data_IF_910715734902
#
_entry.id   IF_910715734902
#
_cell.length_a   1.000
_cell.length_b   1.000
_cell.length_c   1.000
_cell.angle_alpha   90.00
_cell.angle_beta   90.00
_cell.angle_gamma   90.00
#
_symmetry.space_group_name_H-M   'P 1'
#
loop_
_entity.id
_entity.type
_entity.pdbx_description
1 polymer ?
#
# COMPACT_ATOMS: atom_id res chain seq x y z
N UNK A 1 11.40 -19.47 -11.58
CA UNK A 1 11.23 -18.57 -11.05
C UNK A 1 11.10 -17.66 -11.93
N UNK A 2 9.16 -16.64 -12.55
CA UNK A 2 9.06 -15.60 -12.51
C UNK A 2 8.68 -14.68 -12.35
N UNK A 3 8.87 -13.44 -12.43
CA UNK A 3 7.66 -12.28 -11.75
C UNK A 3 7.72 -11.38 -12.50
N UNK A 4 6.18 -11.02 -12.66
CA UNK A 4 5.49 -9.77 -12.88
C UNK A 4 5.27 -8.85 -12.52
N UNK A 5 5.08 -7.64 -12.12
CA UNK A 5 4.57 -6.48 -11.94
C UNK A 5 3.40 -5.85 -12.36
N UNK A 6 2.53 -5.34 -11.59
CA UNK A 6 0.94 -5.43 -11.98
C UNK A 6 0.84 -4.37 -10.65
N UNK A 7 0.29 -3.42 -11.79
CA UNK A 7 -0.74 -2.11 -11.32
C UNK A 7 -1.91 -2.60 -10.82
N UNK A 8 -2.28 -2.32 -9.34
CA UNK A 8 -3.95 -2.59 -8.86
C UNK A 8 -4.44 -0.72 -8.70
N UNK A 9 -5.64 -0.88 -9.18
CA UNK A 9 -5.69 0.65 -9.24
C UNK A 9 -6.43 0.89 -7.79
N UNK A 10 -6.08 2.11 -7.22
CA UNK A 10 -6.62 2.80 -5.85
C UNK A 10 -7.93 4.04 -6.87
N UNK A 11 -8.95 3.88 -6.57
CA UNK A 11 -9.79 4.73 -7.06
C UNK A 11 -10.51 5.74 -6.07
N UNK A 12 -11.15 6.54 -6.25
CA UNK A 12 -11.90 7.58 -5.55
C UNK A 12 -13.46 7.04 -5.69
N UNK A 13 -14.35 7.49 -4.75
CA UNK A 13 -15.63 7.01 -4.87
C UNK A 13 -16.68 7.26 -6.22
N UNK A 14 -16.01 8.09 -6.78
CA UNK A 14 -16.70 8.84 -8.23
C UNK A 14 -15.90 8.36 -9.17
N UNK A 15 -14.89 7.15 -9.36
CA UNK A 15 -14.61 6.34 -10.29
C UNK A 15 -13.15 6.73 -10.93
N UNK A 16 -12.81 8.28 -10.26
CA UNK A 16 -11.35 8.72 -10.64
C UNK A 16 -10.32 7.97 -10.35
N UNK A 17 -8.87 7.85 -11.27
CA UNK A 17 -8.08 7.51 -10.45
C UNK A 17 -7.22 7.94 -9.44
N UNK A 18 -6.72 7.59 -8.57
CA UNK A 18 -6.06 8.45 -7.23
C UNK A 18 -4.50 7.70 -7.78
N UNK A 19 -4.32 6.61 -7.55
CA UNK A 19 -2.90 5.61 -7.76
C UNK A 19 -3.08 4.41 -8.15
N UNK A 20 -1.90 3.56 -8.18
CA UNK A 20 -2.19 2.66 -8.39
C UNK A 20 -1.32 1.74 -7.07
N UNK A 21 -1.36 0.65 -6.60
CA UNK A 21 -0.58 -0.13 -5.74
C UNK A 21 0.74 -0.74 -6.93
N UNK A 22 2.02 -1.39 -6.47
CA UNK A 22 2.65 -2.23 -7.60
C UNK A 22 2.96 -3.37 -6.60
N UNK A 23 2.13 -4.53 -7.13
CA UNK A 23 1.99 -5.67 -6.71
C UNK A 23 3.05 -6.38 -7.58
N UNK A 24 3.50 -7.74 -7.14
CA UNK A 24 4.27 -8.37 -7.63
C UNK A 24 3.60 -9.64 -7.82
N UNK A 25 3.43 -10.41 -8.81
CA UNK A 25 2.91 -11.78 -9.14
C UNK A 25 3.97 -12.88 -9.23
N UNK A 26 4.31 -13.48 -8.64
CA UNK A 26 5.48 -14.52 -8.55
C UNK A 26 4.98 -16.25 -9.39
N UNK A 27 5.11 -16.68 -10.21
CA UNK A 27 4.43 -18.14 -10.67
C UNK A 27 6.01 -18.51 -10.73
N UNK A 28 6.15 -20.11 -10.46
CA UNK A 28 6.72 -20.83 -10.39
C UNK A 28 6.70 -21.75 -11.46
N UNK A 29 8.23 -22.29 -12.00
CA UNK A 29 8.52 -23.00 -13.13
C UNK A 29 6.82 -24.21 -14.04
N UNK A 30 6.55 -24.32 -12.91
CA UNK A 30 4.84 -25.38 -12.84
C UNK A 30 3.82 -24.31 -13.23
N UNK A 31 4.00 -23.06 -13.46
CA UNK A 31 2.94 -22.29 -13.81
C UNK A 31 1.97 -22.17 -12.58
N UNK A 32 2.29 -22.08 -11.24
CA UNK A 32 1.38 -21.83 -10.48
C UNK A 32 1.94 -20.60 -10.12
N UNK A 33 0.65 -19.78 -9.04
CA UNK A 33 1.23 -18.59 -8.41
C UNK A 33 1.39 -18.64 -7.17
N UNK A 34 2.72 -18.01 -6.81
CA UNK A 34 3.44 -18.07 -5.35
C UNK A 34 2.95 -16.77 -4.69
N UNK A 35 2.36 -17.22 -3.44
CA UNK A 35 2.04 -15.98 -2.32
C UNK A 35 3.28 -15.24 -2.09
N UNK A 36 3.47 -13.64 -2.42
CA UNK A 36 4.40 -12.83 -2.59
C UNK A 36 4.90 -12.63 -1.11
N UNK A 37 4.41 -13.10 -0.28
CA UNK A 37 4.86 -12.90 1.04
C UNK A 37 5.90 -13.68 1.47
N UNK A 38 5.29 -14.81 1.51
CA UNK A 38 6.25 -15.96 1.35
C UNK A 38 7.11 -16.44 0.63
N UNK A 39 7.57 -15.45 -0.84
CA UNK A 39 8.41 -15.75 -1.59
C UNK A 39 9.42 -15.10 -1.26
N UNK A 40 8.96 -13.84 -0.60
CA UNK A 40 10.07 -12.71 -0.51
C UNK A 40 10.58 -13.06 1.51
N UNK A 41 10.03 -13.54 2.32
CA UNK A 41 10.22 -13.86 3.46
C UNK A 41 11.39 -14.72 3.44
N UNK A 42 11.99 -15.31 2.46
CA UNK A 42 12.30 -16.43 2.30
C UNK A 42 13.84 -15.49 1.54
N UNK A 43 13.97 -14.75 1.17
CA UNK A 43 15.45 -13.77 0.60
C UNK A 43 15.97 -13.54 1.50
N UNK A 44 17.58 -13.20 1.56
CA UNK A 44 18.10 -12.35 2.14
C UNK A 44 18.34 -10.71 1.77
N UNK A 45 19.14 -10.52 2.19
CA UNK A 45 19.63 -8.85 2.02
C UNK A 45 19.82 -8.43 0.51
N UNK A 46 20.58 -9.27 0.18
CA UNK A 46 21.20 -8.96 -0.86
C UNK A 46 19.84 -9.29 -2.33
N UNK A 47 19.10 -10.49 -2.08
CA UNK A 47 17.79 -10.26 -2.77
C UNK A 47 17.19 -9.47 -3.11
N UNK A 48 16.63 -9.05 -1.51
CA UNK A 48 15.43 -8.00 -1.34
C UNK A 48 15.89 -6.65 -1.70
N UNK A 49 17.30 -6.12 -1.85
CA UNK A 49 18.06 -4.97 -2.23
C UNK A 49 17.68 -5.51 -3.83
N UNK A 50 18.24 -6.43 -4.55
CA UNK A 50 18.17 -6.05 -6.31
C UNK A 50 16.73 -6.07 -6.25
N UNK A 51 15.56 -6.55 -5.73
CA UNK A 51 13.68 -6.71 -5.54
C UNK A 51 13.63 -4.98 -5.83
N UNK A 52 13.87 -4.46 -4.76
CA UNK A 52 13.24 -3.31 -4.30
C UNK A 52 14.57 -1.99 -5.47
N UNK A 53 15.61 -2.60 -6.01
CA UNK A 53 16.34 -1.94 -7.34
C UNK A 53 14.99 -1.89 -8.37
N UNK A 54 14.69 -3.32 -9.33
CA UNK A 54 13.93 -3.60 -10.22
C UNK A 54 12.52 -2.74 -10.25
N UNK A 55 11.64 -3.08 -8.55
CA UNK A 55 10.55 -2.08 -8.25
C UNK A 55 11.24 -0.28 -8.16
N UNK A 56 11.73 0.17 -8.07
CA UNK A 56 12.14 1.60 -8.51
C UNK A 56 12.16 1.69 -9.85
N UNK A 57 13.14 1.02 -9.97
CA UNK A 57 13.32 1.04 -11.79
C UNK A 57 12.17 1.12 -12.51
N UNK A 58 11.21 -0.07 -12.48
CA UNK A 58 9.88 0.00 -13.18
C UNK A 58 9.11 1.27 -12.93
N UNK A 59 8.92 1.83 -11.70
CA UNK A 59 8.27 2.76 -11.52
C UNK A 59 9.04 4.12 -12.07
N UNK A 60 10.19 3.80 -11.81
CA UNK A 60 10.96 5.84 -12.72
C UNK A 60 10.26 5.10 -13.97
N UNK A 61 10.38 4.10 -15.00
CA UNK A 61 10.00 4.32 -16.33
C UNK A 61 8.61 4.81 -16.77
N UNK A 62 7.88 4.80 -15.65
CA UNK A 62 6.34 5.66 -16.00
C UNK A 62 6.55 7.20 -14.90
N UNK A 63 7.59 7.55 -14.11
CA UNK A 63 7.49 8.87 -13.68
C UNK A 63 7.13 10.06 -13.98
N UNK A 64 7.76 10.53 -15.56
CA UNK A 64 6.33 11.39 -16.00
C UNK A 64 4.60 11.25 -15.89
N UNK A 65 4.79 10.01 -16.41
CA UNK A 65 3.18 10.05 -15.91
C UNK A 65 2.49 10.13 -14.89
N UNK A 66 2.88 9.73 -13.79
CA UNK A 66 2.39 9.79 -12.48
C UNK A 66 2.38 11.02 -11.85
N UNK A 67 3.78 11.89 -12.13
CA UNK A 67 3.81 13.33 -12.29
C UNK A 67 2.90 14.20 -12.98
N UNK A 68 2.44 13.70 -14.04
CA UNK A 68 1.74 14.67 -14.86
C UNK A 68 0.16 14.79 -14.65
N UNK A 69 -0.22 13.16 -14.37
CA UNK A 69 -1.92 13.27 -13.61
C UNK A 69 -1.75 13.28 -12.64
N UNK A 70 -0.23 13.65 -11.76
CA UNK A 70 -0.97 13.81 -9.96
C UNK A 70 -1.19 12.43 -9.74
N UNK A 71 -0.61 11.64 -9.75
CA UNK A 71 -1.17 10.17 -9.18
C UNK A 71 0.18 9.59 -8.28
N UNK A 72 0.01 8.86 -7.23
CA UNK A 72 0.51 8.00 -6.73
C UNK A 72 1.13 6.70 -7.06
N UNK A 73 2.34 5.83 -6.20
CA UNK A 73 2.54 5.07 -6.61
C UNK A 73 2.91 4.08 -5.31
N UNK A 74 2.01 3.04 -5.09
CA UNK A 74 1.97 2.67 -3.34
C UNK A 74 2.80 1.40 -4.02
N UNK A 75 3.68 0.47 -2.96
CA UNK A 75 4.63 -0.37 -2.43
C UNK A 75 4.57 -1.26 -1.26
N UNK A 76 4.64 -2.38 -1.46
CA UNK A 76 4.92 -2.89 0.08
C UNK A 76 6.38 -2.91 1.01
N UNK A 77 6.49 -2.50 1.58
CA UNK A 77 8.02 -2.73 2.19
C UNK A 77 7.87 -3.74 3.52
N UNK A 78 8.38 -4.76 3.75
CA UNK A 78 9.07 -5.66 4.90
C UNK A 78 10.14 -4.21 5.78
N UNK A 79 9.83 -4.74 6.96
CA UNK A 79 11.22 -4.50 8.01
C UNK A 79 12.69 -4.31 7.50
N UNK A 80 13.23 -5.35 6.13
CA UNK A 80 14.41 -5.63 6.17
C UNK A 80 14.60 -4.92 4.71
N UNK A 81 13.44 -4.55 4.15
CA UNK A 81 13.24 -3.36 3.21
C UNK A 81 13.48 -2.15 3.33
N UNK A 82 12.62 -1.54 4.18
CA UNK A 82 12.59 -0.55 5.32
C UNK A 82 14.10 -0.18 5.81
N UNK A 83 14.97 -0.92 6.55
CA UNK A 83 16.33 -0.94 6.69
C UNK A 83 17.45 -0.78 5.70
N UNK A 84 16.90 -1.10 4.46
CA UNK A 84 17.57 -1.23 3.02
C UNK A 84 17.52 -0.09 2.88
N UNK A 85 16.15 0.59 2.33
CA UNK A 85 15.83 2.02 2.56
C UNK A 85 16.50 2.95 3.22
N UNK A 86 16.76 3.28 4.11
CA UNK A 86 17.42 3.38 4.92
C UNK A 86 18.91 3.68 4.78
N UNK A 87 19.33 2.58 4.97
CA UNK A 87 21.36 2.72 4.75
C UNK A 87 21.56 2.60 3.90
N UNK A 88 21.31 2.20 2.45
CA UNK A 88 21.60 2.16 1.41
C UNK A 88 21.32 3.58 0.73
N UNK A 89 22.21 4.05 0.36
CA UNK A 89 22.18 5.28 -0.27
C UNK A 89 21.53 5.48 -1.79
N UNK A 90 22.09 4.68 -2.15
CA UNK A 90 21.71 4.27 -3.70
C UNK A 90 20.11 4.38 -3.80
N UNK A 91 19.32 3.32 -2.63
CA UNK A 91 17.91 2.90 -2.69
C UNK A 91 17.12 4.36 -2.09
N UNK A 92 17.73 4.92 -0.77
CA UNK A 92 17.34 6.25 -0.57
C UNK A 92 17.32 7.73 -1.49
N UNK A 93 18.34 7.73 -2.38
CA UNK A 93 18.24 9.07 -2.97
C UNK A 93 17.27 8.30 -4.37
N UNK A 94 17.12 6.92 -4.45
CA UNK A 94 16.18 6.86 -5.86
C UNK A 94 14.94 6.76 -5.35
N UNK A 95 14.61 6.50 -4.21
CA UNK A 95 13.31 6.54 -3.56
C UNK A 95 12.71 8.06 -3.40
N UNK A 96 13.60 8.99 -2.87
CA UNK A 96 13.35 10.57 -2.82
C UNK A 96 13.23 11.14 -3.67
N UNK A 97 13.52 10.43 -4.83
CA UNK A 97 13.25 11.30 -6.55
C UNK A 97 12.30 11.24 -6.76
N UNK A 98 11.79 9.78 -6.01
CA UNK A 98 9.70 9.81 -6.71
C UNK A 98 8.81 10.20 -5.64
N UNK A 99 8.96 11.26 -5.44
CA UNK A 99 7.91 11.56 -3.97
C UNK A 99 6.09 11.07 -3.90
N UNK A 100 6.07 11.02 -5.47
CA UNK A 100 4.73 10.27 -5.65
C UNK A 100 4.77 9.19 -5.19
N UNK A 101 5.82 8.23 -5.09
CA UNK A 101 6.27 7.26 -4.23
C UNK A 101 5.52 7.09 -2.79
N UNK A 102 4.44 5.81 -2.20
CA UNK A 102 4.07 5.92 -1.01
C UNK A 102 4.50 4.36 -0.61
N UNK A 103 5.18 4.33 0.82
CA UNK A 103 5.61 3.20 0.90
C UNK A 103 4.56 2.15 2.09
N UNK A 104 4.41 1.30 1.97
CA UNK A 104 3.27 0.73 3.08
C UNK A 104 3.75 -0.01 3.82
N UNK A 105 3.37 -0.26 5.04
CA UNK A 105 3.77 -1.25 6.00
C UNK A 105 2.92 -1.80 6.83
N UNK A 106 2.98 -3.41 6.88
CA UNK A 106 1.35 -3.95 7.31
C UNK A 106 1.53 -3.57 8.70
N UNK A 107 0.36 -4.06 9.44
CA UNK A 107 -0.02 -4.02 11.04
C UNK A 107 0.83 -4.61 12.08
N UNK A 108 1.65 -5.75 11.51
CA UNK A 108 2.62 -6.73 11.69
C UNK A 108 4.24 -5.79 11.74
N UNK A 109 4.42 -4.62 11.23
CA UNK A 109 5.48 -4.46 11.32
C UNK A 109 6.59 -4.65 12.50
N UNK A 110 7.18 -4.85 12.58
CA UNK A 110 8.39 -5.27 13.91
C UNK A 110 7.95 -3.56 14.52
N UNK A 111 8.17 -3.55 15.50
CA UNK A 111 8.05 -1.92 16.44
C UNK A 111 6.91 -1.31 15.74
N UNK A 112 5.84 -1.39 15.12
CA UNK A 112 4.75 -0.11 14.94
C UNK A 112 4.01 0.25 16.38
N UNK A 113 3.81 -0.86 17.40
CA UNK A 113 3.36 -0.56 18.58
C UNK A 113 4.59 0.50 19.04
N UNK A 114 5.33 0.69 18.53
CA UNK A 114 6.60 1.72 19.32
C UNK A 114 6.34 3.12 18.86
N UNK A 115 5.48 3.24 17.40
CA UNK A 115 5.41 4.31 16.83
C UNK A 115 6.89 5.22 16.40
N UNK A 116 7.06 6.62 16.63
CA UNK A 116 8.19 7.15 16.01
C UNK A 116 9.30 6.70 16.91
N UNK A 117 9.34 6.29 17.87
CA UNK A 117 10.39 5.49 19.07
C UNK A 117 11.01 4.51 18.28
N UNK A 118 10.53 4.17 17.12
CA UNK A 118 11.00 3.37 16.34
C UNK A 118 11.63 3.57 15.45
N UNK A 119 13.60 3.28 15.46
CA UNK A 119 14.21 4.18 14.95
C UNK A 119 14.09 4.05 12.88
N UNK A 120 13.08 3.06 12.63
CA UNK A 120 13.21 2.77 11.25
C UNK A 120 11.87 3.33 11.03
N UNK A 121 10.60 3.82 11.12
CA UNK A 121 9.32 4.18 11.25
C UNK A 121 9.88 5.50 11.16
N UNK A 122 10.60 6.02 12.22
CA UNK A 122 10.87 7.64 12.62
C UNK A 122 11.56 7.80 11.29
N UNK A 123 12.67 7.37 10.64
CA UNK A 123 13.43 7.12 9.87
C UNK A 123 12.53 7.23 7.94
N UNK A 124 11.47 6.59 7.97
CA UNK A 124 10.62 6.50 6.78
C UNK A 124 9.89 7.55 7.01
N UNK A 125 8.92 8.02 8.39
CA UNK A 125 8.13 9.36 8.24
C UNK A 125 8.86 10.90 7.90
N UNK A 126 10.33 10.79 7.85
CA UNK A 126 11.12 11.77 7.97
C UNK A 126 11.32 11.95 6.50
N UNK A 127 11.36 11.19 5.77
CA UNK A 127 11.56 10.84 4.45
C UNK A 127 10.24 11.90 3.14
N UNK A 128 10.92 12.32 2.36
CA UNK A 128 9.70 12.37 1.03
C UNK A 128 9.17 11.69 1.01
N UNK A 129 8.94 10.73 1.28
CA UNK A 129 8.14 9.79 0.60
C UNK A 129 7.24 9.45 2.27
N UNK A 130 5.88 9.33 1.63
CA UNK A 130 4.62 9.08 2.93
C UNK A 130 4.19 7.73 3.12
N UNK A 131 4.41 7.87 4.80
CA UNK A 131 4.20 6.02 5.04
C UNK A 131 2.77 5.70 5.43
N UNK A 132 2.61 4.76 4.50
CA UNK A 132 0.74 3.96 4.60
C UNK A 132 0.79 3.05 5.73
N UNK A 133 -0.33 2.68 6.38
CA UNK A 133 -0.46 1.24 7.07
C UNK A 133 -1.45 0.64 6.41
N UNK A 134 -0.96 -0.33 6.06
CA UNK A 134 -1.46 -1.40 5.29
C UNK A 134 -1.96 -2.93 6.20
N UNK A 135 -3.05 -3.29 5.73
CA UNK A 135 -4.27 -4.46 6.45
C UNK A 135 -4.57 -4.12 7.31
N UNK A 136 -5.22 -2.87 8.07
CA UNK A 136 -5.76 -2.27 9.21
C UNK A 136 -6.86 -3.42 9.35
N UNK A 137 -6.49 -4.65 10.63
CA UNK A 137 -7.80 -5.34 11.16
C UNK A 137 -7.57 -6.62 11.05
N UNK A 138 -6.61 -7.11 9.94
CA UNK A 138 -6.09 -8.40 9.20
C UNK A 138 -5.65 -9.15 10.74
N UNK A 139 -5.05 -8.72 11.85
CA UNK A 139 -4.44 -9.17 13.02
C UNK A 139 -5.49 -8.64 14.02
N UNK A 140 -4.70 -8.72 15.23
CA UNK A 140 -5.47 -7.96 16.55
C UNK A 140 -5.66 -6.48 16.57
N UNK A 141 -6.60 -6.28 15.24
CA UNK A 141 -6.48 -4.66 15.21
C UNK A 141 -6.51 -3.59 16.14
N UNK A 142 -5.20 -3.40 16.00
CA UNK A 142 -4.36 -2.56 16.60
C UNK A 142 -4.21 -1.21 16.39
N UNK A 143 -5.48 -0.53 16.73
CA UNK A 143 -5.97 1.04 16.41
C UNK A 143 -4.76 1.46 16.90
N UNK A 144 -4.06 1.26 18.43
CA UNK A 144 -2.78 1.86 19.07
C UNK A 144 -2.06 2.31 17.85
N UNK A 145 -1.70 1.12 16.72
CA UNK A 145 -0.47 2.21 15.99
C UNK A 145 -0.95 3.65 15.03
N UNK A 146 -2.37 3.60 15.23
CA UNK A 146 -2.86 5.29 14.05
C UNK A 146 -2.82 5.95 15.23
N UNK A 147 -2.51 6.26 16.64
CA UNK A 147 -2.71 7.06 17.78
C UNK A 147 -1.94 8.42 17.29
N UNK A 148 -0.52 7.77 16.74
CA UNK A 148 0.51 9.09 16.63
C UNK A 148 0.34 9.87 15.49
N UNK A 149 -0.68 9.76 14.91
CA UNK A 149 -0.62 10.40 13.48
C UNK A 149 0.11 10.47 12.55
N UNK A 150 0.85 9.62 12.19
CA UNK A 150 2.17 9.72 11.38
C UNK A 150 1.78 9.08 9.55
N UNK A 151 0.69 8.32 9.78
CA UNK A 151 0.52 7.92 8.02
C UNK A 151 -0.53 8.77 7.87
N UNK A 152 0.24 8.75 6.42
CA UNK A 152 -0.91 9.76 5.55
C UNK A 152 -2.35 9.17 5.26
N UNK A 153 -2.00 7.49 5.27
CA UNK A 153 -3.69 6.94 4.51
C UNK A 153 -3.66 5.59 5.62
N UNK A 154 -4.42 5.03 5.60
CA UNK A 154 -4.97 3.72 6.19
C UNK A 154 -5.72 2.91 4.66
N UNK A 155 -5.12 1.31 4.79
CA UNK A 155 -5.92 0.81 3.89
C UNK A 155 -6.68 -0.43 5.09
N UNK A 156 -8.11 -1.01 4.82
CA UNK A 156 -8.96 -1.72 5.69
C UNK A 156 -9.01 -2.95 4.76
N UNK A 157 -8.13 -3.79 5.47
CA UNK A 157 -8.14 -5.19 4.88
C UNK A 157 -9.51 -5.69 4.76
N UNK A 158 -9.50 -6.50 3.43
CA UNK A 158 -10.66 -7.10 2.69
C UNK A 158 -11.71 -8.04 3.42
N UNK A 159 -10.86 -8.60 4.36
CA UNK A 159 -11.54 -9.61 5.56
C UNK A 159 -12.19 -9.20 6.65
N UNK A 160 -11.73 -7.84 7.26
CA UNK A 160 -12.13 -7.19 8.01
C UNK A 160 -13.22 -6.43 7.41
N UNK A 161 -13.14 -5.97 6.22
CA UNK A 161 -13.95 -4.75 5.73
C UNK A 161 -15.51 -5.57 5.58
N UNK A 162 -15.59 -6.85 4.90
CA UNK A 162 -16.53 -7.95 4.61
C UNK A 162 -17.91 -7.88 6.20
N UNK A 163 -16.80 -8.33 7.50
CA UNK A 163 -17.12 -8.66 8.26
C UNK A 163 -17.86 -7.49 8.90
N UNK A 164 -17.18 -5.93 8.72
CA UNK A 164 -18.15 -5.41 9.54
C UNK A 164 -18.61 -4.57 8.57
N UNK A 165 -19.21 -4.35 7.16
CA UNK A 165 -19.41 -3.23 6.15
C UNK A 165 -21.09 -3.34 6.86
N UNK A 166 -21.85 -4.71 6.93
CA UNK A 166 -23.21 -4.43 7.26
C UNK A 166 -23.33 -4.46 8.64
N UNK A 167 -22.70 -3.88 9.57
CA UNK A 167 -22.51 -3.98 11.17
C UNK A 167 -23.22 -2.60 11.24
N UNK A 168 -24.13 -1.97 12.42
CA UNK A 168 -24.69 -0.75 12.87
C UNK A 168 -23.44 -0.20 12.84
N UNK A 169 -22.82 -0.51 13.46
CA UNK A 169 -20.86 -0.12 13.94
C UNK A 169 -19.94 0.44 13.28
N UNK A 170 -20.35 0.11 11.82
CA UNK A 170 -19.47 0.43 10.67
C UNK A 170 -19.23 1.70 10.54
N UNK A 171 -20.21 3.07 10.09
CA UNK A 171 -20.36 4.82 10.10
C UNK A 171 -19.32 4.55 11.25
N UNK A 172 -19.56 4.06 12.91
CA UNK A 172 -18.41 4.50 14.20
C UNK A 172 -17.22 4.43 14.49
N UNK A 173 -16.93 2.81 13.40
CA UNK A 173 -15.04 2.51 13.17
C UNK A 173 -14.44 3.67 12.44
N UNK A 174 -14.83 3.62 11.15
CA UNK A 174 -14.52 4.57 10.22
C UNK A 174 -14.42 5.78 10.93
N UNK A 175 -15.56 6.85 11.45
CA UNK A 175 -15.00 7.98 12.36
C UNK A 175 -14.17 7.69 13.28
N UNK A 176 -13.89 6.84 14.07
CA UNK A 176 -12.93 6.81 14.95
C UNK A 176 -11.87 6.83 14.44
N UNK A 177 -11.49 5.67 12.76
CA UNK A 177 -10.27 6.09 12.46
C UNK A 177 -9.96 6.88 11.92
N UNK A 178 -10.56 8.03 11.23
CA UNK A 178 -10.55 9.17 10.95
C UNK A 178 -10.29 10.37 11.67
N UNK A 179 -10.07 10.01 13.10
CA UNK A 179 -9.50 10.93 14.07
C UNK A 179 -7.99 10.89 14.08
N UNK A 180 -7.42 10.11 13.56
CA UNK A 180 -6.37 10.05 13.24
C UNK A 180 -5.48 9.27 11.68
N UNK A 181 -6.44 9.34 10.84
CA UNK A 181 -5.90 9.11 9.56
C UNK A 181 -7.39 9.54 8.80
N UNK A 182 -7.13 11.19 7.85
CA UNK A 182 -8.49 11.13 7.15
C UNK A 182 -8.54 10.12 5.64
N UNK A 183 -6.96 9.73 5.46
CA UNK A 183 -7.39 9.25 4.18
C UNK A 183 -7.28 7.69 4.43
N UNK A 184 -8.53 6.97 4.15
CA UNK A 184 -8.84 5.53 4.18
C UNK A 184 -9.21 5.16 3.17
N UNK A 185 -8.75 4.04 2.45
CA UNK A 185 -8.53 2.90 1.48
C UNK A 185 -9.46 1.99 1.80
N UNK A 186 -10.28 0.96 1.49
CA UNK A 186 -10.95 -0.14 1.65
C UNK A 186 -10.92 -0.73 0.50
N UNK A 187 -10.16 -2.32 0.80
CA UNK A 187 -9.58 -2.97 -0.16
C UNK A 187 -10.71 -3.78 -0.13
N UNK A 188 -10.38 -4.73 -0.94
CA UNK A 188 -11.31 -5.64 -1.92
C UNK A 188 -12.67 -5.19 -2.06
N UNK A 189 -12.75 -4.33 -2.55
CA UNK A 189 -14.82 -4.08 -3.51
C UNK A 189 -14.56 -4.37 -4.20
N UNK A 190 -16.13 -5.30 -4.12
CA UNK A 190 -16.09 -6.56 -5.45
C UNK A 190 -17.34 -5.73 -6.30
N UNK A 191 -18.02 -5.17 -5.28
CA UNK A 191 -19.42 -4.69 -5.62
C UNK A 191 -19.82 -3.21 -5.60
N UNK A 192 -20.16 -2.36 -6.91
CA UNK A 192 -21.06 -1.31 -6.12
C UNK A 192 -22.17 -1.03 -5.55
N UNK A 193 -22.57 -2.12 -4.95
CA UNK A 193 -23.65 -1.40 -3.61
C UNK A 193 -23.04 -1.04 -2.40
N UNK A 194 -21.79 -1.46 -2.41
CA UNK A 194 -21.68 -0.49 -1.16
C UNK A 194 -20.75 0.93 -1.28
N UNK A 195 -20.58 0.91 -2.34
CA UNK A 195 -19.72 2.69 -2.67
C UNK A 195 -20.59 3.80 -2.08
N UNK A 196 -22.50 3.73 -1.93
CA UNK A 196 -22.70 4.90 -1.71
C UNK A 196 -22.67 4.57 -0.04
N UNK A 197 -22.46 3.85 0.64
CA UNK A 197 -22.32 3.85 2.20
C UNK A 197 -20.58 4.50 1.94
N UNK A 198 -20.07 3.99 1.21
CA UNK A 198 -18.74 4.18 1.63
C UNK A 198 -18.43 5.54 1.31
N UNK A 199 -19.01 6.27 0.87
CA UNK A 199 -19.39 7.71 0.30
C UNK A 199 -19.69 8.82 1.42
N UNK A 200 -20.97 8.13 1.98
CA UNK A 200 -21.55 8.32 3.08
C UNK A 200 -20.46 8.54 4.65
N UNK A 201 -19.77 7.70 4.65
CA UNK A 201 -18.98 7.40 5.84
C UNK A 201 -17.97 8.33 5.66
N UNK A 202 -17.28 8.64 4.53
CA UNK A 202 -16.12 9.85 4.00
C UNK A 202 -14.92 9.04 3.57
N UNK A 203 -15.09 7.49 2.94
CA UNK A 203 -13.98 6.97 2.32
C UNK A 203 -13.24 7.57 0.95
N UNK A 204 -11.97 7.63 1.13
CA UNK A 204 -11.18 8.38 0.38
C UNK A 204 -10.98 8.12 -0.74
N UNK A 205 -10.53 6.36 -0.34
CA UNK A 205 -10.20 5.29 -1.65
C UNK A 205 -10.73 3.84 -1.71
N UNK A 206 -10.84 3.17 -2.70
CA UNK A 206 -11.36 2.29 -2.88
C UNK A 206 -10.61 1.34 -3.88
N UNK A 207 -10.05 -0.36 -3.32
CA UNK A 207 -8.98 -0.86 -4.42
C UNK A 207 -10.15 -2.16 -4.30
N UNK A 208 -10.06 -3.19 -4.99
CA UNK A 208 -10.70 -4.54 -5.54
C UNK A 208 -10.90 -5.15 -6.82
N UNK A 209 -11.83 -5.66 -6.66
CA UNK A 209 -12.18 -6.65 -8.31
C UNK A 209 -13.23 -5.72 -9.03
N UNK A 210 -13.73 -4.89 -8.28
CA UNK A 210 -14.68 -3.68 -8.85
C UNK A 210 -14.09 -3.13 -9.95
N UNK A 211 -12.19 -2.74 -9.80
CA UNK A 211 -11.28 -2.36 -10.52
C UNK A 211 -10.27 -3.03 -11.30
N UNK A 212 -10.68 -3.43 -12.79
CA UNK A 212 -9.64 -4.17 -13.23
C UNK A 212 -8.41 -3.55 -13.47
N UNK A 213 -7.30 -4.59 -13.00
CA UNK A 213 -5.32 -4.79 -12.85
C UNK A 213 -5.23 -4.75 -14.01
N UNK A 214 -3.52 -4.44 -14.17
CA UNK A 214 -3.08 -4.24 -15.63
C UNK A 214 -1.21 -4.67 -15.11
N UNK A 215 -1.05 -5.46 -16.42
CA UNK A 215 0.46 -5.38 -15.88
C UNK A 215 1.17 -4.06 -15.88
N UNK A 216 1.99 -3.43 -14.99
CA UNK A 216 2.32 -1.99 -14.25
C UNK A 216 2.96 -1.62 -15.68
N UNK A 217 3.50 -1.74 -16.85
CA UNK A 217 4.24 -1.80 -18.03
C UNK A 217 3.14 -0.92 -18.98
N UNK A 218 1.67 -1.82 -18.68
CA UNK A 218 0.51 -0.49 -19.83
C UNK A 218 -0.49 0.06 -18.57
N UNK A 219 0.45 0.60 -17.23
CA UNK A 219 -0.52 1.20 -16.06
C UNK A 219 -1.23 2.75 -17.23
N UNK A 220 -0.84 3.23 -18.27
CA UNK A 220 -1.45 4.19 -18.82
C UNK A 220 -2.85 3.74 -18.95
N UNK A 221 -3.05 2.72 -18.95
CA UNK A 221 -4.50 2.29 -19.79
C UNK A 221 -5.95 2.17 -18.58
N UNK A 222 -5.19 2.73 -17.27
CA UNK A 222 -6.35 3.16 -15.91
C UNK A 222 -6.86 4.33 -15.77
N UNK A 223 -5.95 5.14 -17.06
CA UNK A 223 -7.02 6.30 -17.05
C UNK A 223 -8.05 6.39 -18.54
#
# INVERSE_FOLDING_TARGET
MHSEFIAEPIMNLEGKLLGVELLTRFVSESKRPLHPAFVISGWDFDQKRLFLYKQFGVIASKQDWFEHHGLFCSLNVDYDMATLIRHDGLLQLTVSSMPFIKLEVSEEFPGIEQGLKSPILKSLCQGVNSLWLDDLGAGNANVASLLEGYFEAVKIDRHFFNEQIDKPTFPLLIKNIKRYCDKIVVEGVESRQYLDLLQEVGIWGVQGYLFKSVPFHKVEKLL
#
